data_IF_023121527626
#
_entry.id   IF_023121527626
#
_cell.length_a   1.000
_cell.length_b   1.000
_cell.length_c   1.000
_cell.angle_alpha   90.00
_cell.angle_beta   90.00
_cell.angle_gamma   90.00
#
_symmetry.space_group_name_H-M   'P 1'
#
loop_
_entity.id
_entity.type
_entity.pdbx_description
1 polymer ?
#
# COMPACT_ATOMS: atom_id res chain seq x y z
N UNK A 1 -16.14 16.68 9.95
CA UNK A 1 -16.44 17.56 9.12
C UNK A 1 -15.79 16.36 8.02
N UNK A 2 -16.63 16.43 6.68
CA UNK A 2 -16.49 15.32 6.12
C UNK A 2 -15.83 15.91 5.11
N UNK A 3 -14.70 16.22 4.86
CA UNK A 3 -13.77 16.96 4.23
C UNK A 3 -13.70 16.33 2.66
N UNK A 4 -14.55 16.57 2.25
CA UNK A 4 -14.72 15.78 0.61
C UNK A 4 -13.95 16.27 -0.33
N UNK A 5 -12.24 15.75 0.07
CA UNK A 5 -11.18 15.83 -0.49
C UNK A 5 -11.01 15.26 -2.22
N UNK A 6 -10.80 16.46 -2.91
CA UNK A 6 -10.56 15.73 -4.31
C UNK A 6 -9.18 14.30 -4.28
N UNK A 7 -9.45 13.56 -4.94
CA UNK A 7 -7.82 12.67 -4.71
C UNK A 7 -6.51 13.40 -5.05
N UNK A 8 -6.68 14.35 -6.21
CA UNK A 8 -5.48 15.27 -6.02
C UNK A 8 -5.48 15.81 -4.61
N UNK A 9 -5.89 16.58 -3.87
CA UNK A 9 -5.73 17.10 -2.52
C UNK A 9 -4.97 16.10 -1.27
N UNK A 10 -5.93 14.81 -1.29
CA UNK A 10 -5.35 13.46 -0.61
C UNK A 10 -4.21 13.30 -1.13
N UNK A 11 -3.62 13.01 -2.32
CA UNK A 11 -2.12 13.01 -2.57
C UNK A 11 -1.59 14.04 -2.07
N UNK A 12 -1.54 15.34 -2.29
CA UNK A 12 -0.55 16.44 -1.57
C UNK A 12 -0.78 16.24 0.10
N UNK A 13 -1.97 15.78 0.43
CA UNK A 13 -1.82 15.72 2.23
C UNK A 13 -0.69 14.48 2.68
N UNK A 14 -0.89 13.53 1.64
CA UNK A 14 -0.63 12.28 1.79
C UNK A 14 1.26 12.48 1.67
N UNK A 15 1.51 12.93 0.72
CA UNK A 15 3.09 13.58 0.35
C UNK A 15 3.79 14.59 1.31
N UNK A 16 3.08 15.52 2.11
CA UNK A 16 3.56 16.16 3.07
C UNK A 16 3.73 15.40 4.40
N UNK A 17 2.32 14.57 4.66
CA UNK A 17 2.43 13.81 5.79
C UNK A 17 3.37 13.10 5.73
N UNK A 18 4.13 11.81 5.02
CA UNK A 18 4.43 10.61 4.86
C UNK A 18 6.50 11.93 4.77
N UNK A 19 6.43 12.67 4.19
CA UNK A 19 7.52 13.52 4.40
C UNK A 19 7.67 14.01 5.93
N UNK A 20 6.93 14.85 6.68
CA UNK A 20 7.26 15.04 7.74
C UNK A 20 7.14 13.59 8.85
N UNK A 21 6.64 12.29 8.64
CA UNK A 21 6.67 11.35 9.49
C UNK A 21 8.75 10.65 9.06
N UNK A 22 9.05 10.75 7.96
CA UNK A 22 10.13 10.72 7.58
C UNK A 22 11.71 11.28 8.36
N UNK A 23 12.47 10.90 8.63
CA UNK A 23 14.11 11.40 9.32
C UNK A 23 14.41 11.78 8.61
N UNK A 24 14.94 11.23 7.63
CA UNK A 24 15.50 11.50 6.56
C UNK A 24 15.27 12.54 4.88
N UNK A 25 13.91 12.20 4.81
CA UNK A 25 13.16 13.26 3.50
C UNK A 25 12.18 14.65 3.87
N UNK A 26 12.29 15.03 5.10
CA UNK A 26 11.16 16.29 5.43
C UNK A 26 11.46 17.25 4.11
N UNK A 27 12.65 17.39 3.82
CA UNK A 27 12.95 18.58 2.98
C UNK A 27 12.64 18.38 1.68
N UNK A 28 12.56 16.93 1.26
CA UNK A 28 12.42 16.80 -0.49
C UNK A 28 11.57 17.51 -1.10
N UNK A 29 11.95 18.25 -2.24
CA UNK A 29 10.79 19.18 -2.75
C UNK A 29 9.82 18.10 -3.40
N UNK A 30 8.49 18.69 -3.37
CA UNK A 30 7.39 17.89 -3.97
C UNK A 30 6.92 18.29 -5.41
N UNK A 31 7.04 17.38 -6.24
CA UNK A 31 6.84 18.23 -7.75
C UNK A 31 5.22 18.40 -7.76
N UNK A 32 5.41 18.60 -9.20
CA UNK A 32 3.50 19.79 -9.28
C UNK A 32 3.00 18.80 -10.26
N UNK A 33 3.90 17.07 -10.58
CA UNK A 33 3.15 16.42 -11.35
C UNK A 33 2.32 15.21 -10.45
N UNK A 34 1.71 15.21 -10.77
CA UNK A 34 0.42 13.79 -9.89
C UNK A 34 1.20 12.68 -10.35
N UNK A 35 1.96 12.16 -11.45
CA UNK A 35 2.90 11.02 -11.22
C UNK A 35 3.88 11.01 -10.74
N UNK A 36 4.61 11.68 -10.27
CA UNK A 36 5.65 12.26 -9.82
C UNK A 36 5.42 12.57 -8.37
N UNK A 37 4.50 12.95 -7.73
CA UNK A 37 3.83 12.89 -6.71
C UNK A 37 3.77 11.45 -5.93
N UNK A 38 2.72 10.31 -6.94
CA UNK A 38 2.56 9.53 -6.46
C UNK A 38 4.04 8.55 -6.31
N UNK A 39 4.91 9.06 -7.23
CA UNK A 39 5.98 7.97 -6.88
C UNK A 39 7.32 8.24 -5.76
N UNK A 40 6.74 9.43 -5.68
CA UNK A 40 7.67 9.96 -4.13
C UNK A 40 6.70 9.25 -2.64
N UNK A 41 5.20 9.70 -2.81
CA UNK A 41 4.44 9.14 -2.02
C UNK A 41 4.94 7.50 -1.39
N UNK A 42 4.28 6.45 -2.91
CA UNK A 42 4.81 5.26 -2.49
C UNK A 42 6.36 4.97 -2.19
N UNK A 43 7.30 5.82 -2.91
CA UNK A 43 8.83 5.62 -2.15
C UNK A 43 8.82 5.84 -0.67
N UNK A 44 8.60 7.06 -0.08
CA UNK A 44 8.23 7.36 1.29
C UNK A 44 7.34 6.09 1.77
N UNK A 45 6.59 5.67 1.52
CA UNK A 45 5.97 4.24 1.98
C UNK A 45 6.69 2.89 2.39
N UNK A 46 7.12 2.75 0.99
CA UNK A 46 8.40 1.50 1.05
C UNK A 46 9.54 1.85 1.87
N UNK A 47 10.04 2.88 2.35
CA UNK A 47 11.45 2.87 3.25
C UNK A 47 11.02 3.15 4.45
N UNK A 48 9.19 3.26 4.75
CA UNK A 48 9.12 3.79 6.33
C UNK A 48 8.93 2.30 7.08
N UNK A 49 10.16 2.72 8.36
CA UNK A 49 9.87 1.18 9.16
C UNK A 49 8.31 1.28 10.11
N UNK A 50 7.80 0.12 10.58
CA UNK A 50 6.83 0.14 11.17
C UNK A 50 6.84 0.83 12.47
N UNK A 51 6.06 2.54 12.06
CA UNK A 51 6.02 2.66 13.54
C UNK A 51 4.72 3.46 13.65
N UNK A 52 3.94 4.19 14.87
CA UNK A 52 2.51 4.70 14.78
C UNK A 52 2.75 5.64 13.84
N UNK A 53 1.82 5.82 12.70
CA UNK A 53 1.42 6.95 11.74
C UNK A 53 -0.05 7.72 12.96
N UNK A 54 0.18 8.99 12.55
CA UNK A 54 -1.08 9.79 12.87
C UNK A 54 -2.24 9.69 12.17
N UNK A 55 -2.99 9.26 12.97
CA UNK A 55 -4.74 8.59 12.41
C UNK A 55 -5.62 9.75 11.55
N UNK A 56 -5.08 10.84 11.09
CA UNK A 56 -5.67 11.12 10.11
C UNK A 56 -5.25 11.52 8.97
N UNK A 57 -3.49 10.87 9.05
CA UNK A 57 -2.75 10.91 8.02
C UNK A 57 -2.56 8.74 7.23
N UNK A 58 -3.31 8.19 8.38
CA UNK A 58 -3.91 6.66 7.95
C UNK A 58 -5.63 7.09 7.26
N UNK A 59 -6.30 7.48 7.93
CA UNK A 59 -7.67 7.84 7.15
C UNK A 59 -7.48 8.26 5.90
N UNK A 60 -6.68 8.90 5.72
CA UNK A 60 -6.74 10.05 3.80
C UNK A 60 -5.85 8.96 3.64
N UNK A 61 -4.92 7.98 4.29
CA UNK A 61 -4.27 7.01 3.32
C UNK A 61 -5.79 5.66 2.37
N UNK A 62 -6.12 5.88 3.59
CA UNK A 62 -7.24 4.55 3.38
C UNK A 62 -7.85 5.02 2.40
N UNK A 63 -8.79 6.49 2.57
CA UNK A 63 -9.69 7.28 1.39
C UNK A 63 -8.45 6.80 0.18
N UNK A 64 -7.71 7.55 -0.01
CA UNK A 64 -6.79 7.74 -1.30
C UNK A 64 -6.72 6.11 -1.51
N UNK A 65 -6.55 5.19 -1.05
CA UNK A 65 -5.97 4.17 -1.74
C UNK A 65 -7.35 2.92 -1.96
N UNK A 66 -8.52 3.18 -1.55
CA UNK A 66 -9.64 2.67 -1.77
C UNK A 66 -10.05 3.90 -3.15
N UNK A 67 -9.86 4.93 -3.31
CA UNK A 67 -10.37 5.53 -4.60
C UNK A 67 -9.39 5.10 -5.87
N UNK A 68 -7.92 5.13 -5.07
CA UNK A 68 -7.15 4.28 -6.34
C UNK A 68 -7.51 2.42 -6.57
N UNK A 69 -8.26 2.13 -6.40
CA UNK A 69 -9.06 0.60 -6.26
C UNK A 69 -9.98 0.72 -7.24
N UNK A 70 -10.54 1.88 -7.30
CA UNK A 70 -12.01 1.93 -7.77
C UNK A 70 -11.51 2.54 -9.10
N UNK A 71 -10.19 3.27 -9.41
CA UNK A 71 -9.91 3.92 -10.59
C UNK A 71 -9.67 3.11 -11.23
N UNK A 72 -8.68 2.06 -11.02
CA UNK A 72 -7.93 0.52 -11.42
C UNK A 72 -9.53 -0.42 -12.17
N UNK A 73 -10.48 -0.26 -11.45
CA UNK A 73 -11.88 -1.32 -11.13
C UNK A 73 -11.12 -2.75 -10.56
N UNK A 74 -12.15 -2.73 -9.93
CA UNK A 74 -12.53 -4.23 -9.04
C UNK A 74 -13.01 -5.51 -9.87
N UNK A 75 -12.35 -6.56 -9.73
CA UNK A 75 -12.00 -7.90 -10.67
C UNK A 75 -13.12 -9.17 -9.59
N UNK A 76 -14.07 -9.36 -9.68
CA UNK A 76 -14.70 -10.37 -9.02
C UNK A 76 -14.06 -11.49 -9.40
N UNK A 77 -14.21 -12.38 -8.79
CA UNK A 77 -14.16 -13.80 -8.87
C UNK A 77 -15.00 -14.91 -10.07
N UNK A 78 -16.54 -14.06 -10.26
CA UNK A 78 -16.99 -14.75 -11.11
C UNK A 78 -16.91 -13.46 -12.37
N UNK A 79 -16.44 -12.71 -12.49
CA UNK A 79 -15.54 -12.16 -14.11
C UNK A 79 -14.79 -13.22 -14.18
N UNK A 80 -14.50 -14.17 -13.75
CA UNK A 80 -12.80 -14.92 -14.24
C UNK A 80 -13.38 -16.45 -14.35
N UNK A 81 -13.70 -16.86 -15.97
CA UNK A 81 -13.82 -18.48 -16.13
C UNK A 81 -12.90 -19.15 -15.31
N UNK A 82 -13.90 -20.33 -14.78
CA UNK A 82 -13.25 -21.55 -14.19
C UNK A 82 -13.00 -22.30 -15.19
N UNK A 83 -11.53 -22.63 -14.98
CA UNK A 83 -10.90 -23.69 -16.10
C UNK A 83 -11.16 -25.42 -15.36
N UNK A 84 -11.36 -25.05 -14.44
CA UNK A 84 -11.38 -26.64 -13.48
C UNK A 84 -11.29 -27.12 -12.32
N UNK A 85 -12.16 -28.09 -11.71
CA UNK A 85 -12.64 -27.91 -10.20
C UNK A 85 -12.07 -26.48 -9.13
N UNK A 86 -13.16 -25.25 -9.99
CA UNK A 86 -12.62 -23.81 -9.18
C UNK A 86 -11.21 -23.35 -9.14
N UNK A 87 -10.59 -23.88 -10.09
CA UNK A 87 -8.75 -23.38 -10.52
C UNK A 87 -9.80 -22.37 -11.85
N UNK A 88 -9.21 -21.28 -11.53
CA UNK A 88 -8.87 -20.26 -12.72
C UNK A 88 -7.59 -20.01 -12.62
N UNK A 89 -6.99 -20.10 -14.38
CA UNK A 89 -6.02 -19.05 -14.63
C UNK A 89 -7.26 -17.03 -15.00
N UNK A 90 -6.00 -16.47 -14.20
CA UNK A 90 -6.18 -15.00 -14.84
C UNK A 90 -4.69 -14.27 -14.70
N UNK A 91 -5.21 -12.92 -15.68
CA UNK A 91 -3.41 -12.06 -16.64
C UNK A 91 -3.74 -10.99 -15.44
N UNK A 92 -3.57 -10.48 -15.12
CA UNK A 92 -4.34 -8.81 -14.54
C UNK A 92 -3.12 -8.36 -13.11
N UNK A 93 -3.48 -7.19 -12.55
CA UNK A 93 -2.87 -6.77 -11.67
C UNK A 93 -3.59 -7.54 -10.21
N UNK A 94 -3.03 -8.18 -9.36
CA UNK A 94 -3.66 -9.22 -8.41
C UNK A 94 -4.24 -8.28 -7.14
N UNK A 95 -3.84 -6.73 -7.33
CA UNK A 95 -4.13 -5.42 -6.53
C UNK A 95 -5.84 -5.65 -6.55
N UNK A 96 -6.76 -5.60 -7.25
CA UNK A 96 -7.89 -5.63 -8.25
C UNK A 96 -8.80 -6.81 -8.20
N UNK A 97 -8.53 -7.97 -7.46
CA UNK A 97 -8.60 -9.17 -7.29
C UNK A 97 -9.70 -8.87 -5.87
N UNK A 98 -11.15 -9.06 -5.86
CA UNK A 98 -12.14 -8.98 -4.99
C UNK A 98 -12.30 -10.57 -4.34
N UNK A 99 -11.13 -10.86 -3.89
CA UNK A 99 -11.11 -12.42 -2.84
C UNK A 99 -10.99 -12.14 -1.97
N UNK A 100 -11.41 -13.87 -1.36
CA UNK A 100 -10.65 -13.54 0.55
C UNK A 100 -9.33 -13.23 1.04
N UNK A 101 -8.88 -14.01 -0.12
CA UNK A 101 -7.31 -13.71 0.13
C UNK A 101 -6.39 -14.21 -1.05
N UNK A 102 -5.53 -13.27 -0.97
CA UNK A 102 -4.10 -13.35 -1.59
C UNK A 102 -3.02 -13.56 -1.27
N UNK A 103 -1.81 -14.55 -1.63
CA UNK A 103 -0.62 -14.78 -1.40
C UNK A 103 0.77 -13.98 -1.76
N UNK A 104 1.20 -13.59 -0.60
CA UNK A 104 2.17 -12.68 -1.20
C UNK A 104 3.20 -13.69 -0.73
N UNK A 105 4.73 -13.35 -1.67
CA UNK A 105 5.98 -13.70 -1.92
C UNK A 105 6.62 -12.70 -1.33
N UNK A 106 6.40 -13.35 0.16
CA UNK A 106 7.14 -12.22 1.66
C UNK A 106 9.33 -12.41 1.59
N UNK A 107 9.82 -11.77 1.55
CA UNK A 107 11.01 -11.72 2.45
C UNK A 107 11.26 -12.49 3.97
N UNK A 108 12.62 -12.74 4.40
CA UNK A 108 12.80 -13.37 5.85
C UNK A 108 12.14 -12.48 6.89
N UNK A 109 12.62 -11.42 6.31
CA UNK A 109 12.00 -10.03 7.58
C UNK A 109 10.42 -9.95 7.52
N UNK A 110 9.58 -10.29 6.74
CA UNK A 110 8.10 -10.32 6.44
C UNK A 110 7.54 -8.74 7.06
N UNK A 111 8.82 -7.71 6.87
CA UNK A 111 8.20 -6.33 6.49
C UNK A 111 7.80 -5.61 5.10
N UNK A 112 8.02 -6.32 4.08
CA UNK A 112 7.40 -6.04 3.22
C UNK A 112 9.20 -5.47 2.48
N UNK A 113 8.78 -4.80 1.26
CA UNK A 113 10.37 -4.27 0.35
C UNK A 113 10.47 -2.89 0.66
N UNK A 114 11.85 -3.25 0.85
CA UNK A 114 12.38 -1.53 1.54
C UNK A 114 12.85 -0.82 0.38
N UNK A 115 13.22 -1.07 -0.84
CA UNK A 115 13.84 -0.91 -1.71
C UNK A 115 12.70 0.16 -2.56
N UNK A 116 12.60 1.53 -2.91
CA UNK A 116 11.99 2.51 -3.53
C UNK A 116 11.15 2.18 -5.15
N UNK A 117 10.17 2.00 -4.94
CA UNK A 117 9.92 1.74 -6.88
C UNK A 117 10.26 0.44 -7.23
N UNK A 118 10.48 -0.64 -6.31
CA UNK A 118 10.95 -2.29 -6.94
C UNK A 118 9.73 -2.77 -7.12
N UNK A 119 9.98 -3.75 -8.63
CA UNK A 119 8.68 -3.97 -9.18
C UNK A 119 8.31 -5.34 -8.62
N UNK A 120 8.70 -5.86 -7.65
CA UNK A 120 8.51 -7.03 -6.88
C UNK A 120 6.82 -6.81 -6.24
N UNK A 121 6.48 -8.28 -6.34
CA UNK A 121 4.67 -8.63 -5.86
C UNK A 121 4.65 -7.98 -4.59
N UNK A 122 5.84 -8.46 -3.34
CA UNK A 122 5.39 -7.62 -2.02
C UNK A 122 5.57 -6.25 -1.92
N UNK A 123 6.37 -5.63 -2.88
CA UNK A 123 6.45 -4.38 -2.69
C UNK A 123 4.57 -3.99 -3.13
N UNK A 124 4.15 -4.11 -4.23
CA UNK A 124 3.15 -4.28 -5.10
C UNK A 124 2.10 -4.22 -4.14
N UNK A 125 1.68 -5.24 -2.90
CA UNK A 125 0.90 -6.02 -2.20
C UNK A 125 1.15 -4.76 -1.32
N UNK A 126 1.99 -4.70 -0.81
CA UNK A 126 2.31 -3.82 0.85
C UNK A 126 1.77 -2.54 0.29
N UNK A 127 2.10 -1.66 -0.77
CA UNK A 127 2.19 -0.49 -1.57
C UNK A 127 0.48 -0.04 -1.83
N UNK A 128 -0.44 -1.21 -2.06
CA UNK A 128 -1.49 -0.81 -2.14
C UNK A 128 -2.31 -1.24 -1.11
N UNK A 129 -2.04 -1.97 -0.14
CA UNK A 129 -2.65 -2.48 1.11
C UNK A 129 -2.52 -1.61 2.19
N UNK A 130 -1.68 -0.43 2.06
CA UNK A 130 -1.26 0.43 3.13
C UNK A 130 -0.26 0.31 4.07
N UNK A 131 0.53 1.01 5.00
CA UNK A 131 1.36 0.65 5.94
C UNK A 131 0.88 -0.23 7.00
N UNK A 132 -0.39 -0.20 6.90
CA UNK A 132 -1.19 -1.28 8.29
C UNK A 132 -0.24 -2.64 8.04
N UNK A 133 -0.24 -3.01 6.45
CA UNK A 133 -0.17 -4.34 6.67
C UNK A 133 1.65 -4.72 7.05
N UNK A 134 2.29 -3.18 7.00
CA UNK A 134 3.53 -3.86 7.06
C UNK A 134 3.28 -3.25 8.83
N UNK A 135 2.86 -2.70 9.65
CA UNK A 135 2.66 -2.87 11.24
C UNK A 135 1.92 -4.08 11.70
N UNK A 136 1.04 -4.75 10.73
CA UNK A 136 0.38 -6.15 11.22
C UNK A 136 1.97 -7.25 11.05
N UNK A 137 2.32 -6.82 10.52
CA UNK A 137 3.42 -8.16 9.69
C UNK A 137 4.89 -7.89 11.19
N UNK A 138 4.83 -6.82 11.96
CA UNK A 138 5.68 -6.51 12.71
C UNK A 138 5.34 -7.08 13.76
N UNK A 139 4.33 -6.58 14.33
CA UNK A 139 3.56 -6.90 15.56
C UNK A 139 3.78 -8.92 15.50
N UNK A 140 3.18 -9.59 14.11
CA UNK A 140 3.01 -10.67 14.61
C UNK A 140 4.08 -11.63 14.33
N UNK A 141 5.41 -10.61 14.07
CA UNK A 141 6.77 -11.17 14.12
C UNK A 141 7.61 -11.15 15.12
N UNK A 142 7.24 -9.70 15.94
CA UNK A 142 7.75 -9.45 17.56
C UNK A 142 6.88 -10.68 18.13
N UNK A 143 5.74 -10.77 18.25
CA UNK A 143 5.25 -11.74 18.96
C UNK A 143 5.69 -13.10 18.72
N UNK A 144 6.13 -13.54 17.66
CA UNK A 144 6.52 -15.12 17.28
C UNK A 144 7.96 -15.05 17.92
N UNK A 145 8.84 -13.91 17.98
CA UNK A 145 10.00 -13.77 18.78
C UNK A 145 9.91 -13.66 20.05
N UNK A 146 9.12 -13.49 20.57
CA UNK A 146 9.02 -13.39 22.46
C UNK A 146 8.25 -15.42 22.98
N UNK A 147 7.98 -16.08 21.65
CA UNK A 147 7.39 -17.03 22.39
C UNK A 147 8.59 -18.13 22.06
N UNK A 148 9.87 -17.59 21.66
CA UNK A 148 10.77 -18.55 21.26
C UNK A 148 11.84 -18.47 22.49
#
# INVERSE_FOLDING_TARGET
>A
MSNNKTQEERLDYLVEGFKADSDEYKEIQTPNSTEDKRRILRSLMNIRMPKELSSDVMKVQDEYLLERAAEKGVVNLSDIPVIRDGLSIWQGDITRLSVDVIVNAANSQMLGCFVPMHTCIDNCIHTFAGVQLRAECYRQMNELRMRL
#
